data_IF_970508189059
#
_entry.id   IF_970508189059
#
_cell.length_a   1.000
_cell.length_b   1.000
_cell.length_c   1.000
_cell.angle_alpha   90.00
_cell.angle_beta   90.00
_cell.angle_gamma   90.00
#
_symmetry.space_group_name_H-M   'P 1'
#
loop_
_entity.id
_entity.type
_entity.pdbx_description
1 polymer ?
#
# COMPACT_ATOMS: atom_id res chain seq x y z
N UNK A 1 8.80 -14.89 10.15
CA UNK A 1 8.65 -14.09 12.06
C UNK A 1 8.48 -12.97 11.78
N UNK A 2 7.36 -13.17 12.67
CA UNK A 2 6.20 -11.52 12.55
C UNK A 2 6.61 -10.69 13.23
N UNK A 3 7.89 -11.11 14.47
CA UNK A 3 8.36 -9.56 15.38
C UNK A 3 8.98 -8.87 15.34
N UNK A 4 10.01 -8.70 14.08
CA UNK A 4 11.29 -7.26 14.12
C UNK A 4 10.11 -6.22 13.41
N UNK A 5 9.24 -6.58 12.20
CA UNK A 5 7.80 -5.54 11.21
C UNK A 5 7.34 -5.21 12.52
N UNK A 6 6.35 -5.52 13.29
CA UNK A 6 5.12 -5.22 13.56
C UNK A 6 5.68 -3.53 14.32
N UNK A 7 6.85 -3.66 14.72
CA UNK A 7 7.31 -2.14 15.63
C UNK A 7 7.36 -1.42 14.62
N UNK A 8 7.89 -1.68 13.46
CA UNK A 8 8.38 -0.76 12.22
C UNK A 8 7.15 -0.06 11.32
N UNK A 9 5.84 -1.09 11.12
CA UNK A 9 5.04 -0.72 10.87
C UNK A 9 3.94 0.19 11.70
N UNK A 10 4.12 -0.24 13.29
CA UNK A 10 3.56 0.71 14.41
C UNK A 10 3.89 2.29 14.43
N UNK A 11 5.14 2.04 13.66
CA UNK A 11 6.05 3.62 13.45
C UNK A 11 5.53 4.17 12.67
N UNK A 12 5.38 3.63 10.96
CA UNK A 12 4.57 4.37 9.84
C UNK A 12 3.31 4.55 9.93
N UNK A 13 2.02 3.68 10.95
CA UNK A 13 0.69 3.92 11.11
C UNK A 13 0.70 5.01 11.88
N UNK A 14 1.88 5.26 12.44
CA UNK A 14 1.55 7.11 13.36
C UNK A 14 1.61 8.22 12.48
N UNK A 15 2.57 7.79 11.94
CA UNK A 15 2.96 8.90 10.37
C UNK A 15 1.57 9.53 9.69
N UNK A 16 1.08 7.85 9.40
CA UNK A 16 -0.26 8.44 8.81
C UNK A 16 -1.26 9.14 9.25
N UNK A 17 -2.26 9.74 8.04
CA UNK A 17 -3.46 10.21 8.44
C UNK A 17 -4.70 9.81 9.10
N UNK A 18 -4.96 8.55 8.34
CA UNK A 18 -5.57 7.51 9.18
C UNK A 18 -7.27 8.49 8.23
N UNK A 19 -7.18 8.73 7.52
CA UNK A 19 -8.48 9.25 6.75
C UNK A 19 -8.09 9.56 4.85
N UNK A 20 -9.46 9.65 4.38
CA UNK A 20 -8.73 10.05 2.99
C UNK A 20 -8.33 11.23 2.21
N UNK A 21 -7.40 11.35 1.56
CA UNK A 21 -6.25 12.04 1.13
C UNK A 21 -6.64 12.23 -0.41
N UNK A 22 -6.38 13.59 -1.05
CA UNK A 22 -6.08 13.22 -2.65
C UNK A 22 -4.64 13.36 -3.22
N UNK A 23 -4.67 12.63 -3.95
CA UNK A 23 -3.06 12.13 -4.30
C UNK A 23 -2.77 12.07 -5.70
N UNK A 24 -1.69 12.76 -6.01
CA UNK A 24 -1.00 12.89 -7.33
C UNK A 24 -0.02 12.19 -8.05
N UNK A 25 0.07 12.00 -8.82
CA UNK A 25 0.55 11.33 -9.49
C UNK A 25 0.56 10.79 -10.79
N UNK A 26 1.69 10.49 -11.66
CA UNK A 26 1.94 10.23 -13.15
C UNK A 26 1.58 8.37 -13.07
N UNK A 27 0.79 8.19 -14.18
CA UNK A 27 0.69 6.86 -14.44
C UNK A 27 1.59 6.19 -15.58
N UNK A 28 1.78 4.86 -15.99
CA UNK A 28 2.43 4.53 -16.79
C UNK A 28 3.15 5.16 -18.31
N UNK A 29 1.60 6.04 -18.88
CA UNK A 29 1.76 6.64 -19.99
C UNK A 29 2.50 7.90 -20.10
N UNK A 30 2.71 8.59 -18.34
CA UNK A 30 3.27 9.50 -18.32
C UNK A 30 1.79 10.69 -17.95
N UNK A 31 0.52 10.54 -17.62
CA UNK A 31 -0.09 10.80 -17.55
C UNK A 31 -0.66 11.75 -15.89
N UNK A 32 -0.92 12.83 -15.69
CA UNK A 32 -1.28 13.03 -14.67
C UNK A 32 -2.21 12.80 -13.78
N UNK A 33 -2.34 11.98 -13.26
CA UNK A 33 -4.21 11.08 -12.11
C UNK A 33 -3.92 11.90 -11.06
N UNK A 34 -5.31 12.10 -10.59
CA UNK A 34 -5.78 12.56 -9.21
C UNK A 34 -6.74 11.96 -8.85
N UNK A 35 -6.54 11.29 -8.01
CA UNK A 35 -7.56 10.08 -6.95
C UNK A 35 -7.25 10.41 -5.83
N UNK A 36 -8.54 9.83 -4.89
CA UNK A 36 -8.89 9.75 -3.15
C UNK A 36 -8.55 8.73 -2.82
N UNK A 37 -7.58 8.51 -2.20
CA UNK A 37 -7.16 7.31 -1.49
C UNK A 37 -7.60 7.28 0.08
N UNK A 38 -8.14 6.63 0.80
CA UNK A 38 -8.59 6.29 1.80
C UNK A 38 -7.10 5.56 2.44
N UNK A 39 -6.68 6.46 3.47
CA UNK A 39 -5.53 5.63 4.49
C UNK A 39 -6.00 5.18 5.94
N UNK A 40 -5.50 3.75 5.79
CA UNK A 40 -6.36 3.16 7.08
C UNK A 40 -6.17 3.43 8.21
N UNK A 41 -6.46 3.38 9.29
CA UNK A 41 -6.36 3.62 10.92
C UNK A 41 -5.53 2.13 11.31
N UNK A 42 -4.68 2.37 12.65
CA UNK A 42 -4.16 1.49 12.91
C UNK A 42 -4.78 0.50 13.08
N UNK A 43 -6.30 0.65 13.54
CA UNK A 43 -7.34 -0.91 14.40
C UNK A 43 -7.35 -1.23 12.61
N UNK A 44 -7.57 -0.58 11.39
CA UNK A 44 -7.81 -1.42 10.37
C UNK A 44 -6.63 -2.05 9.18
N UNK A 45 -5.56 -1.78 10.07
CA UNK A 45 -4.23 -2.18 9.06
C UNK A 45 -4.07 -3.55 8.72
N UNK A 46 -4.59 -4.57 9.86
CA UNK A 46 -4.58 -5.99 9.75
C UNK A 46 -5.45 -6.63 9.03
N UNK A 47 -6.79 -5.75 8.91
CA UNK A 47 -7.77 -6.86 8.19
C UNK A 47 -7.47 -6.41 6.64
N UNK A 48 -6.84 -4.73 6.33
CA UNK A 48 -6.61 -4.78 5.02
C UNK A 48 -5.69 -5.17 4.36
N UNK A 49 -5.08 -6.23 5.06
CA UNK A 49 -3.71 -6.90 4.29
C UNK A 49 -4.93 -8.16 3.62
N UNK A 50 -6.10 -8.55 3.92
CA UNK A 50 -6.91 -9.53 3.50
C UNK A 50 -7.27 -9.29 1.92
N UNK A 51 -7.13 -10.54 0.83
CA UNK A 51 -7.12 -10.38 -0.53
C UNK A 51 -5.65 -10.22 -0.67
N UNK A 52 -4.73 -9.63 0.00
CA UNK A 52 -3.36 -9.57 -0.78
C UNK A 52 -2.25 -10.00 0.17
N UNK A 53 -1.93 -10.18 1.15
CA UNK A 53 -1.33 -11.00 1.60
C UNK A 53 -1.75 -12.41 2.37
N UNK A 54 -3.02 -12.45 2.70
CA UNK A 54 -3.68 -13.70 3.25
C UNK A 54 -4.82 -13.61 2.90
N UNK A 55 -5.66 -15.18 2.13
CA UNK A 55 -7.23 -14.80 2.52
C UNK A 55 -8.05 -15.15 3.77
N UNK A 56 -9.22 -15.39 3.80
CA UNK A 56 -10.21 -15.29 4.22
C UNK A 56 -9.89 -16.49 5.67
N UNK A 57 -9.30 -17.64 5.13
CA UNK A 57 -8.70 -18.99 6.24
C UNK A 57 -7.22 -18.64 6.23
N UNK A 58 -6.54 -17.54 6.73
CA UNK A 58 -5.19 -17.40 6.72
C UNK A 58 -4.26 -17.95 6.11
N UNK A 59 -4.68 -18.65 4.91
CA UNK A 59 -3.67 -19.28 3.83
C UNK A 59 -2.99 -17.69 3.02
N UNK A 60 -1.68 -17.75 3.18
CA UNK A 60 -0.20 -16.83 2.30
C UNK A 60 -1.08 -16.79 1.21
N UNK A 61 -1.33 -15.57 0.44
CA UNK A 61 -1.26 -15.22 -1.05
C UNK A 61 0.14 -14.64 -1.12
N UNK A 62 1.31 -14.23 -0.26
CA UNK A 62 2.76 -14.25 -0.77
C UNK A 62 3.34 -14.94 -1.53
N UNK A 63 3.80 -14.72 -2.42
CA UNK A 63 4.69 -15.64 -3.40
C UNK A 63 6.02 -15.18 -3.39
N UNK A 64 6.52 -15.70 -4.76
CA UNK A 64 8.20 -14.89 -5.16
C UNK A 64 8.37 -15.08 -6.38
N UNK A 65 7.25 -15.11 -7.40
CA UNK A 65 6.96 -14.89 -9.10
C UNK A 65 6.90 -13.58 -9.29
N UNK A 66 7.61 -12.80 -10.70
CA UNK A 66 6.90 -12.09 -10.93
C UNK A 66 5.31 -11.87 -11.03
N UNK A 67 4.47 -10.76 -10.56
CA UNK A 67 3.53 -10.34 -10.96
C UNK A 67 2.91 -10.88 -9.14
N UNK A 68 3.63 -11.68 -8.33
CA UNK A 68 2.97 -12.45 -7.18
C UNK A 68 2.98 -10.71 -6.27
N UNK A 69 2.06 -10.55 -5.02
CA UNK A 69 2.14 -9.97 -4.33
C UNK A 69 3.36 -10.28 -2.72
N UNK A 70 4.16 -9.04 -2.85
CA UNK A 70 5.76 -9.24 -2.00
C UNK A 70 5.31 -9.46 -0.62
N UNK A 71 6.42 -10.41 0.27
CA UNK A 71 6.87 -10.35 1.72
C UNK A 71 6.62 -9.57 2.41
N UNK A 72 7.50 -8.37 1.41
CA UNK A 72 7.88 -6.64 1.81
C UNK A 72 6.54 -5.71 1.87
N UNK A 73 5.38 -5.87 0.91
CA UNK A 73 4.51 -4.59 0.49
C UNK A 73 3.48 -5.57 1.63
N UNK A 74 2.96 -3.84 1.98
CA UNK A 74 1.93 -3.94 3.19
C UNK A 74 1.18 -2.62 3.07
N UNK A 75 -0.40 -2.97 2.59
CA UNK A 75 -1.37 -1.96 2.26
C UNK A 75 -1.86 -1.10 3.30
N UNK A 76 -1.46 0.19 3.62
CA UNK A 76 -1.74 0.83 4.07
C UNK A 76 -3.43 1.62 3.57
N UNK A 77 -4.14 1.81 2.58
CA UNK A 77 -4.97 2.24 2.11
C UNK A 77 -5.72 1.79 0.84
N UNK A 78 -6.77 2.71 0.40
CA UNK A 78 -7.29 1.89 -1.23
C UNK A 78 -7.45 3.23 -1.53
N UNK A 79 -8.09 3.44 -2.99
CA UNK A 79 -8.26 3.77 -3.83
C UNK A 79 -9.78 4.08 -3.58
N UNK A 80 -10.57 5.44 -3.44
CA UNK A 80 -12.06 5.02 -2.92
C UNK A 80 -12.90 5.53 -4.23
N UNK A 81 -12.53 5.10 -5.31
CA UNK A 81 -13.08 5.18 -6.62
C UNK A 81 -13.25 3.72 -7.05
N UNK A 82 -13.53 3.26 -8.00
CA UNK A 82 -14.11 2.29 -8.84
C UNK A 82 -13.05 1.10 -9.41
N UNK A 83 -12.90 0.18 -8.01
CA UNK A 83 -11.78 -0.33 -7.99
C UNK A 83 -11.07 -0.62 -6.62
N UNK A 84 -10.75 0.25 -6.01
CA UNK A 84 -10.42 0.01 -4.65
C UNK A 84 -8.62 -0.43 -4.65
N UNK A 85 -8.27 -0.05 -5.63
CA UNK A 85 -6.34 -0.69 -5.82
C UNK A 85 -5.58 -0.01 -4.64
N UNK A 86 -4.83 -1.31 -4.40
CA UNK A 86 -4.36 -1.26 -3.14
C UNK A 86 -3.28 0.44 -2.77
N UNK A 87 -3.24 1.22 -2.06
CA UNK A 87 -1.85 1.75 -1.20
C UNK A 87 -1.53 0.96 -0.74
N UNK A 88 -0.02 0.82 -1.15
CA UNK A 88 0.78 -0.02 -0.33
C UNK A 88 2.15 -0.07 -0.49
N UNK A 89 2.98 0.21 0.99
CA UNK A 89 4.56 -0.03 1.04
C UNK A 89 5.52 -1.00 0.68
N UNK A 90 6.65 -0.50 0.47
CA UNK A 90 7.75 -1.79 0.88
C UNK A 90 8.63 -1.36 2.23
N UNK A 91 8.53 -2.36 3.19
CA UNK A 91 9.24 -2.46 4.19
C UNK A 91 11.04 -3.11 4.60
N UNK A 92 11.19 -3.24 2.65
CA UNK A 92 12.48 -3.73 2.90
C UNK A 92 13.26 -2.83 2.54
N UNK A 93 12.91 -1.36 2.02
CA UNK A 93 13.25 -0.50 1.80
C UNK A 93 13.07 0.35 3.01
N UNK A 94 14.04 1.33 3.36
CA UNK A 94 14.16 2.39 4.89
C UNK A 94 13.35 3.36 4.65
N UNK A 95 13.47 4.01 3.64
CA UNK A 95 12.45 4.54 2.91
C UNK A 95 11.02 4.58 2.81
N UNK A 96 10.61 3.45 2.86
CA UNK A 96 9.20 2.74 2.75
C UNK A 96 8.53 3.60 1.80
N UNK A 97 9.13 3.71 0.14
CA UNK A 97 8.42 3.69 -0.60
C UNK A 97 7.25 3.63 -1.08
N UNK A 98 5.75 4.38 -1.68
CA UNK A 98 4.62 4.06 -1.27
C UNK A 98 4.05 3.95 -2.99
N UNK A 99 3.14 2.93 -3.20
CA UNK A 99 3.08 2.18 -4.27
C UNK A 99 1.60 1.65 -4.32
N UNK A 100 1.02 1.91 -5.95
CA UNK A 100 -0.63 2.03 -5.99
C UNK A 100 -0.29 0.34 -7.04
N UNK A 101 -1.51 -0.79 -7.19
CA UNK A 101 -0.68 -1.41 -8.58
C UNK A 101 -2.83 -1.56 -8.95
N UNK A 102 -2.73 -1.84 -10.02
CA UNK A 102 -4.22 -2.15 -10.51
C UNK A 102 -4.97 -3.54 -10.05
N UNK A 103 -5.82 -3.46 -9.57
CA UNK A 103 -6.42 -5.13 -8.86
C UNK A 103 -6.76 -5.85 -9.77
N UNK A 104 -7.15 -7.11 -10.17
CA UNK A 104 -8.08 -7.80 -10.52
C UNK A 104 -7.65 -8.29 -11.98
N UNK A 105 -6.08 -8.11 -12.41
CA UNK A 105 -5.47 -8.44 -13.21
C UNK A 105 -4.83 -9.62 -13.06
N UNK A 106 -4.75 -10.27 -12.34
CA UNK A 106 -4.18 -11.89 -11.65
C UNK A 106 -2.78 -11.67 -11.77
N UNK A 107 -2.70 -10.46 -11.76
CA UNK A 107 -0.95 -9.96 -11.37
C UNK A 107 -0.90 -8.64 -10.87
N UNK A 108 -0.14 -8.48 -9.76
CA UNK A 108 0.39 -7.01 -9.28
C UNK A 108 1.90 -6.60 -9.97
N UNK A 109 1.27 -5.60 -10.77
CA UNK A 109 2.07 -4.51 -11.36
C UNK A 109 2.10 -3.40 -10.51
N UNK A 110 3.27 -3.20 -9.93
CA UNK A 110 3.68 -1.60 -8.91
C UNK A 110 3.89 -0.32 -9.22
N UNK A 111 3.06 0.54 -9.35
CA UNK A 111 3.19 1.94 -10.08
C UNK A 111 3.76 2.42 -8.54
N UNK A 112 4.96 2.94 -8.81
CA UNK A 112 5.67 3.88 -8.03
C UNK A 112 4.81 5.44 -7.54
N UNK A 113 4.69 5.64 -6.41
CA UNK A 113 4.18 7.22 -6.57
C UNK A 113 4.68 8.28 -5.61
N UNK A 114 5.54 7.68 -4.79
CA UNK A 114 6.16 8.33 -4.08
C UNK A 114 8.15 7.35 -3.55
N UNK A 115 9.11 8.14 -3.74
CA UNK A 115 10.35 7.77 -3.33
C UNK A 115 10.42 7.03 -1.79
N UNK A 116 9.49 8.00 -0.81
CA UNK A 116 9.55 7.57 0.71
C UNK A 116 8.33 8.15 1.08
N UNK A 117 7.66 7.10 2.77
CA UNK A 117 6.76 7.32 3.22
C UNK A 117 6.62 9.24 3.79
N UNK A 118 8.06 9.55 3.54
CA UNK A 118 7.85 10.67 4.04
C UNK A 118 7.38 11.81 3.19
N UNK A 119 7.68 11.53 2.11
CA UNK A 119 7.03 12.74 1.53
C UNK A 119 5.90 12.61 1.10
N UNK A 120 5.07 11.35 0.85
CA UNK A 120 4.06 10.83 1.05
C UNK A 120 2.75 12.20 1.97
N UNK A 121 3.45 11.61 3.08
CA UNK A 121 2.62 12.21 4.04
C UNK A 121 2.77 13.60 4.27
N UNK A 122 4.14 14.27 3.87
CA UNK A 122 4.05 16.07 3.69
C UNK A 122 3.50 16.26 2.41
N UNK A 123 3.16 15.83 1.32
CA UNK A 123 2.33 16.38 0.35
C UNK A 123 0.90 16.01 0.87
N UNK A 124 0.65 15.21 1.69
CA UNK A 124 -1.83 14.86 1.99
C UNK A 124 -1.84 15.33 3.41
N UNK A 125 -0.84 16.20 4.31
CA UNK A 125 -1.29 16.60 5.49
C UNK A 125 -0.97 18.24 5.22
#
# INVERSE_FOLDING_TARGET
MIKPDIEKIYKILKELPGTSVKVEFEDEVGETLSTPYYIYLKSEFLDGQLGYREDLEANSLIGNQEGDWQENWFVIGYDEEIGGDPLFIDIANVDYPVFTAEHGMGEWDALEMYDSLKEFVEDVT
#
